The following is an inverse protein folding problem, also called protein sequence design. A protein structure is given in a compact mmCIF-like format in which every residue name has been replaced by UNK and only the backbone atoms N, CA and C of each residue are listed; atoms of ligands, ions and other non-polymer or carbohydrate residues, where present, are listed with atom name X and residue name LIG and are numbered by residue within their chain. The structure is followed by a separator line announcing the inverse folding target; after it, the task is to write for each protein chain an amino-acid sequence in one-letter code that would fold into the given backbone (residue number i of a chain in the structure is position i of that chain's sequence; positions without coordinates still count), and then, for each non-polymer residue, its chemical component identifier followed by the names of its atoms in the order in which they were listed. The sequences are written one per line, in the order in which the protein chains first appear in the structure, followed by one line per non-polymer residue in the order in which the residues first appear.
data_IF_465975824382
#
_entry.id   IF_465975824382
#
_cell.length_a   1.000
_cell.length_b   1.000
_cell.length_c   1.000
_cell.angle_alpha   90.00
_cell.angle_beta   90.00
_cell.angle_gamma   90.00
#
_symmetry.space_group_name_H-M   'P 1'
#
loop_
_entity.id
_entity.type
_entity.pdbx_description
1 polymer ?
#
# COMPACT_ATOMS: atom_id res chain seq x y z
N UNK A 1 -11.97 -17.00 21.73
CA UNK A 1 -10.69 -17.83 21.96
C UNK A 1 -11.01 -19.36 21.78
N UNK A 2 -12.09 -19.85 21.86
CA UNK A 2 -12.66 -21.34 21.98
C UNK A 2 -12.14 -22.37 20.42
N UNK A 3 -11.97 -21.79 19.46
CA UNK A 3 -11.60 -21.90 18.10
C UNK A 3 -10.25 -22.71 18.17
N UNK A 4 -9.39 -21.65 18.67
CA UNK A 4 -7.63 -21.62 18.83
C UNK A 4 -7.57 -23.23 19.23
N UNK A 5 -8.37 -23.23 20.47
CA UNK A 5 -7.82 -24.43 21.58
C UNK A 5 -8.43 -25.94 20.79
N UNK A 6 -8.90 -25.78 19.54
CA UNK A 6 -9.54 -27.34 18.80
C UNK A 6 -8.74 -27.71 17.56
N UNK A 7 -7.67 -26.48 17.42
CA UNK A 7 -7.42 -26.69 16.18
C UNK A 7 -5.94 -27.56 16.33
N UNK A 8 -5.50 -28.42 15.50
CA UNK A 8 -4.53 -29.58 15.55
C UNK A 8 -3.27 -29.10 15.78
N UNK A 9 -2.24 -29.69 16.34
CA UNK A 9 -0.88 -29.03 16.89
C UNK A 9 -0.05 -28.63 16.20
N UNK A 10 0.06 -29.22 14.80
CA UNK A 10 0.54 -29.26 13.66
C UNK A 10 0.01 -27.79 12.95
N UNK A 11 -1.11 -27.28 12.79
CA UNK A 11 -1.69 -26.30 12.61
C UNK A 11 -1.11 -25.10 12.96
N UNK A 12 -1.65 -25.12 14.52
CA UNK A 12 -1.38 -24.19 15.81
C UNK A 12 0.20 -23.58 15.02
N UNK A 13 1.24 -24.89 15.21
CA UNK A 13 2.45 -24.39 15.30
C UNK A 13 2.93 -23.65 14.02
N UNK A 14 1.46 -24.34 12.97
CA UNK A 14 2.49 -23.11 11.33
C UNK A 14 1.87 -21.97 11.82
N UNK A 15 1.08 -21.70 12.30
CA UNK A 15 0.35 -19.97 12.38
C UNK A 15 1.07 -19.37 13.31
N UNK A 16 1.96 -19.83 14.12
CA UNK A 16 2.31 -19.17 15.66
C UNK A 16 3.86 -18.73 14.69
N UNK A 17 4.35 -19.97 13.88
CA UNK A 17 5.11 -19.87 13.26
C UNK A 17 5.07 -18.38 12.22
N UNK A 18 4.44 -18.35 11.13
CA UNK A 18 4.26 -17.44 10.31
C UNK A 18 4.07 -15.66 11.08
N UNK A 19 3.09 -16.15 12.42
CA UNK A 19 3.06 -15.18 13.21
C UNK A 19 3.92 -14.32 13.50
N UNK A 20 5.28 -15.01 14.44
CA UNK A 20 6.35 -14.45 14.97
C UNK A 20 7.33 -14.89 13.81
N UNK A 21 7.26 -14.73 12.63
CA UNK A 21 8.05 -14.32 11.57
C UNK A 21 7.59 -13.40 10.58
N UNK A 22 6.12 -12.85 11.00
CA UNK A 22 5.80 -11.47 10.67
C UNK A 22 6.44 -10.63 11.77
N UNK A 23 6.44 -10.98 12.90
CA UNK A 23 6.32 -10.17 14.22
C UNK A 23 7.93 -9.35 14.11
N UNK A 24 8.82 -10.62 14.31
CA UNK A 24 10.82 -10.77 14.66
C UNK A 24 11.09 -9.53 14.19
N UNK A 25 10.80 -8.64 13.00
CA UNK A 25 11.71 -7.53 12.44
C UNK A 25 11.44 -6.76 13.27
N UNK A 26 9.89 -6.51 14.08
CA UNK A 26 9.79 -5.33 15.03
C UNK A 26 10.20 -5.68 16.53
N UNK A 27 10.80 -6.60 16.71
CA UNK A 27 11.18 -7.46 18.48
C UNK A 27 12.15 -7.22 18.90
N UNK A 28 13.63 -7.06 17.85
CA UNK A 28 14.81 -6.41 17.60
C UNK A 28 15.47 -5.13 17.04
N UNK A 29 16.61 -5.29 17.63
CA UNK A 29 17.31 -3.57 17.33
C UNK A 29 16.48 -2.27 17.63
N UNK A 30 16.48 -1.48 16.87
CA UNK A 30 16.29 -0.35 16.44
C UNK A 30 14.58 -0.50 16.38
N UNK A 31 13.95 -1.40 15.47
CA UNK A 31 12.50 -1.32 16.03
C UNK A 31 11.94 -1.98 16.81
N UNK A 32 12.59 -2.61 17.42
CA UNK A 32 11.91 -2.69 18.61
C UNK A 32 11.57 -1.45 19.60
N UNK A 33 12.78 -0.68 19.95
CA UNK A 33 12.88 0.36 20.49
C UNK A 33 11.89 1.64 19.96
N UNK A 34 11.37 1.37 18.84
CA UNK A 34 10.03 2.27 17.95
C UNK A 34 8.63 1.40 18.38
N UNK A 35 9.02 0.04 18.10
CA UNK A 35 7.15 0.01 17.82
C UNK A 35 6.83 -1.10 18.59
N UNK A 36 7.57 -1.75 19.74
CA UNK A 36 7.30 -2.34 20.49
C UNK A 36 7.64 -1.18 22.26
N UNK A 37 6.30 0.17 22.13
CA UNK A 37 6.12 0.54 23.09
C UNK A 37 4.87 1.37 23.12
N UNK A 38 4.66 2.52 23.99
CA UNK A 38 3.16 2.99 23.87
C UNK A 38 2.66 3.65 22.89
N UNK A 39 1.56 3.60 21.93
CA UNK A 39 1.23 4.19 20.83
C UNK A 39 1.23 5.94 20.71
N UNK A 40 2.24 6.53 20.20
CA UNK A 40 1.79 7.75 20.33
C UNK A 40 1.40 8.50 18.73
N UNK A 41 1.00 7.97 17.79
CA UNK A 41 0.83 8.64 17.06
C UNK A 41 -0.23 7.51 15.90
N UNK A 42 -1.40 7.85 15.44
CA UNK A 42 -2.09 7.17 14.53
C UNK A 42 -2.28 7.97 13.57
N UNK A 43 -2.32 6.81 12.13
CA UNK A 43 -2.64 7.22 11.15
C UNK A 43 -3.86 8.49 10.80
N UNK A 44 -4.93 8.15 11.58
CA UNK A 44 -6.89 9.27 11.39
C UNK A 44 -6.13 10.29 11.70
N UNK A 45 -5.20 10.76 12.76
CA UNK A 45 -4.57 11.99 12.94
C UNK A 45 -4.26 13.03 11.46
N UNK A 46 -4.21 12.65 10.36
CA UNK A 46 -4.08 13.00 8.93
C UNK A 46 -6.00 13.09 8.66
N UNK A 47 -6.60 12.83 9.09
CA UNK A 47 -8.22 13.05 8.61
C UNK A 47 -8.60 14.27 9.34
N UNK A 48 -7.94 14.60 10.58
CA UNK A 48 -7.78 15.96 10.96
C UNK A 48 -7.11 17.08 10.87
N UNK A 49 -6.70 16.56 9.88
CA UNK A 49 -5.28 17.45 8.95
C UNK A 49 -3.81 17.80 9.54
N UNK A 50 -3.65 16.47 10.25
CA UNK A 50 -2.14 16.51 10.44
C UNK A 50 -1.32 15.78 8.87
N UNK A 51 -0.22 16.14 9.01
CA UNK A 51 0.62 15.96 7.85
C UNK A 51 1.43 14.90 8.18
N UNK A 52 1.41 14.08 7.99
CA UNK A 52 2.44 12.33 8.78
C UNK A 52 3.60 12.41 7.17
N UNK A 53 4.95 12.22 8.07
CA UNK A 53 5.74 11.84 6.65
C UNK A 53 6.18 10.82 7.16
N UNK A 54 6.83 9.72 6.63
CA UNK A 54 7.07 7.96 7.42
C UNK A 54 8.41 8.29 6.37
N UNK A 55 9.40 8.46 6.99
CA UNK A 55 10.55 7.60 6.48
C UNK A 55 11.23 6.84 7.25
N UNK A 56 11.29 5.30 6.63
CA UNK A 56 11.53 4.05 6.98
C UNK A 56 12.25 3.74 5.83
N UNK A 57 13.54 4.05 5.55
CA UNK A 57 13.86 3.39 4.44
C UNK A 57 14.41 2.02 4.40
N UNK A 58 14.56 1.15 3.57
CA UNK A 58 14.91 -0.46 3.49
C UNK A 58 16.16 -0.52 3.78
N UNK A 59 17.21 0.46 3.56
CA UNK A 59 18.78 0.74 4.09
C UNK A 59 19.27 1.03 4.93
N UNK A 60 18.33 1.87 5.76
CA UNK A 60 18.35 1.80 7.26
C UNK A 60 17.56 0.61 8.05
N UNK A 61 16.09 0.48 7.78
CA UNK A 61 15.35 -0.61 8.35
C UNK A 61 15.09 -1.63 8.18
N UNK A 62 16.09 -2.21 7.02
CA UNK A 62 15.48 -3.21 6.32
C UNK A 62 14.21 -3.60 6.24
N UNK A 63 13.65 -4.55 6.48
CA UNK A 63 11.98 -5.47 6.35
C UNK A 63 11.11 -4.91 7.40
N UNK A 64 11.66 -4.72 8.39
CA UNK A 64 11.05 -4.22 9.58
C UNK A 64 10.44 -1.79 8.96
N UNK A 65 11.03 -1.75 8.46
CA UNK A 65 10.67 -0.51 7.57
C UNK A 65 9.61 -0.57 6.49
N UNK A 66 10.16 -1.29 5.82
CA UNK A 66 8.65 -1.90 4.70
C UNK A 66 7.47 -2.44 5.50
N UNK A 67 7.70 -3.39 6.28
CA UNK A 67 6.39 -3.71 6.88
C UNK A 67 5.92 -2.81 7.70
N UNK A 68 6.55 -1.62 8.65
CA UNK A 68 5.80 -0.66 9.02
C UNK A 68 5.41 0.14 8.04
N UNK A 69 5.42 0.88 7.05
CA UNK A 69 4.89 1.64 6.09
C UNK A 69 3.70 0.72 5.13
N UNK A 70 3.86 -0.76 4.99
CA UNK A 70 2.73 -1.29 4.51
C UNK A 70 1.25 -1.51 5.64
N UNK A 71 2.05 -1.68 6.99
CA UNK A 71 1.09 -1.74 7.81
C UNK A 71 0.34 -0.51 7.89
N UNK A 72 0.85 0.96 8.02
CA UNK A 72 0.67 2.32 8.13
C UNK A 72 -0.20 2.57 7.11
N UNK A 73 0.32 2.37 6.20
CA UNK A 73 -0.95 2.53 4.68
C UNK A 73 -2.41 1.57 4.86
N UNK A 74 -1.80 0.48 5.25
CA UNK A 74 -3.32 -0.71 5.39
C UNK A 74 -4.42 0.12 6.17
N UNK A 75 -3.85 0.21 7.51
CA UNK A 75 -4.67 0.85 8.94
C UNK A 75 -5.37 2.18 8.02
N UNK A 76 -4.49 3.19 7.10
CA UNK A 76 -4.79 4.28 7.05
C UNK A 76 -6.09 4.45 5.82
N UNK A 77 -5.34 3.57 4.94
CA UNK A 77 -6.90 3.12 3.85
C UNK A 77 -7.88 2.44 4.36
N UNK A 78 -7.99 1.52 5.55
CA UNK A 78 -9.12 1.18 6.39
C UNK A 78 -9.93 2.39 6.77
N UNK A 79 -8.75 3.44 7.85
CA UNK A 79 -9.70 4.09 8.58
C UNK A 79 -10.76 5.57 7.01
N UNK A 80 -9.62 5.44 6.06
CA UNK A 80 -10.33 6.72 5.19
C UNK A 80 -11.67 6.04 4.67
N UNK A 81 -11.66 4.22 4.10
CA UNK A 81 -12.91 3.84 3.88
C UNK A 81 -14.06 4.00 4.37
N UNK A 82 -14.38 3.79 5.71
CA UNK A 82 -14.97 3.95 6.76
C UNK A 82 -15.70 5.50 6.98
N UNK A 83 -15.02 6.15 6.13
CA UNK A 83 -15.82 7.86 5.86
C UNK A 83 -16.72 7.46 4.88
N UNK A 84 -17.16 6.68 4.25
CA UNK A 84 -18.02 6.47 3.06
C UNK A 84 -19.60 6.96 3.08
N UNK A 85 -19.62 7.79 2.63
CA UNK A 85 -21.50 8.01 3.19
C UNK A 85 -21.56 9.06 3.85
N UNK A 86 -20.17 9.75 4.53
CA UNK A 86 -20.29 11.29 5.22
C UNK A 86 -19.89 12.17 4.58
N UNK A 87 -19.99 12.02 3.14
CA UNK A 87 -19.53 12.94 2.68
C UNK A 87 -19.69 15.11 2.40
N UNK A 88 -20.86 15.05 3.57
CA UNK A 88 -20.80 16.70 3.59
C UNK A 88 -20.30 17.42 4.62
N UNK A 89 -18.80 17.70 4.55
CA UNK A 89 -17.91 18.37 5.03
C UNK A 89 -16.60 17.86 5.71
N UNK A 90 -16.26 16.87 5.12
CA UNK A 90 -15.07 15.91 4.82
C UNK A 90 -13.69 16.53 4.21
N UNK A 91 -12.47 16.62 5.06
CA UNK A 91 -11.90 17.17 4.22
C UNK A 91 -11.15 16.49 3.67
N UNK A 92 -10.68 16.67 2.27
CA UNK A 92 -9.78 16.00 1.62
C UNK A 92 -8.58 15.36 1.99
N UNK A 93 -8.25 14.09 2.08
CA UNK A 93 -7.35 13.70 2.26
C UNK A 93 -6.16 13.12 1.29
N UNK A 94 -4.97 13.10 1.34
CA UNK A 94 -3.74 12.82 0.29
C UNK A 94 -2.85 11.72 0.76
N UNK A 95 -2.63 10.56 -0.34
CA UNK A 95 -1.47 9.47 0.19
C UNK A 95 -0.48 9.77 -1.00
N UNK A 96 0.38 10.03 -0.82
CA UNK A 96 1.85 9.98 -1.49
C UNK A 96 2.66 8.96 -1.48
N UNK A 97 2.88 8.48 -2.32
CA UNK A 97 3.65 7.14 -1.92
C UNK A 97 4.93 7.33 -3.25
N UNK A 98 6.12 7.26 -2.49
CA UNK A 98 7.43 7.30 -3.47
C UNK A 98 7.97 5.82 -3.54
N UNK A 99 8.11 5.50 -5.12
CA UNK A 99 8.39 3.92 -5.33
C UNK A 99 7.33 3.10 -4.72
N UNK A 100 6.21 3.18 -5.26
CA UNK A 100 4.72 3.41 -4.84
C UNK A 100 4.81 1.44 -5.41
N UNK A 101 5.85 1.03 -6.02
CA UNK A 101 5.37 -0.69 -6.22
C UNK A 101 6.13 -1.44 -5.46
N UNK A 102 7.04 -0.68 -4.98
CA UNK A 102 7.29 -1.36 -3.54
C UNK A 102 6.28 -1.51 -2.42
N UNK A 103 5.27 -0.94 -2.41
CA UNK A 103 4.11 -0.76 -1.17
C UNK A 103 2.89 -1.33 -1.95
N UNK A 104 3.04 -2.13 -3.36
CA UNK A 104 1.90 -2.30 -4.06
C UNK A 104 0.95 -3.52 -3.20
N UNK A 105 -0.02 -3.45 -2.90
CA UNK A 105 -0.85 -4.77 -2.61
C UNK A 105 -2.31 -4.82 -3.14
N UNK A 106 -2.98 -5.72 -3.23
CA UNK A 106 -4.07 -5.91 -3.71
C UNK A 106 -5.38 -5.37 -3.58
N UNK A 107 -5.05 -4.65 -2.18
CA UNK A 107 -6.06 -3.79 -1.57
C UNK A 107 -6.09 -2.57 -2.16
N UNK A 108 -4.92 -1.56 -2.53
CA UNK A 108 -5.01 -0.32 -3.24
C UNK A 108 -5.89 -1.08 -4.53
N UNK A 109 -6.16 -1.75 -5.26
CA UNK A 109 -7.06 -2.03 -6.44
C UNK A 109 -8.42 -1.34 -5.62
N UNK A 110 -8.64 -2.20 -4.94
CA UNK A 110 -9.84 -1.84 -3.88
C UNK A 110 -10.16 -0.82 -3.15
N UNK A 111 -9.28 -0.12 -2.75
CA UNK A 111 -8.76 1.43 -1.91
C UNK A 111 -9.39 2.41 -3.09
N UNK A 112 -8.63 2.19 -4.22
CA UNK A 112 -8.88 3.08 -5.68
C UNK A 112 -10.12 3.36 -5.88
N UNK A 113 -10.78 2.44 -5.95
CA UNK A 113 -12.15 1.87 -6.77
C UNK A 113 -12.69 3.10 -5.57
N UNK A 114 -12.74 3.14 -4.48
CA UNK A 114 -13.89 3.66 -3.55
C UNK A 114 -12.84 5.25 -2.71
N UNK A 115 -11.87 5.49 -3.32
CA UNK A 115 -10.98 6.47 -3.00
C UNK A 115 -12.04 7.95 -3.05
N UNK A 116 -12.58 8.55 -3.64
CA UNK A 116 -13.32 9.43 -4.18
C UNK A 116 -14.92 9.47 -3.65
N UNK A 117 -15.11 8.70 -3.31
CA UNK A 117 -16.69 8.40 -2.55
C UNK A 117 -16.21 8.64 -0.78
N UNK A 118 -14.58 8.13 -0.23
CA UNK A 118 -13.99 8.91 0.58
C UNK A 118 -13.48 10.20 0.87
N UNK A 119 -13.46 10.90 0.00
CA UNK A 119 -12.94 12.17 -0.11
C UNK A 119 -11.13 12.39 0.16
N UNK A 120 -10.56 11.16 -0.72
CA UNK A 120 -8.90 10.56 -0.61
C UNK A 120 -8.82 10.73 -2.24
N UNK A 121 -7.49 11.33 -2.08
CA UNK A 121 -6.79 10.99 -3.48
C UNK A 121 -5.50 10.30 -3.38
N UNK A 122 -5.27 9.43 -3.95
CA UNK A 122 -3.58 9.08 -4.11
C UNK A 122 -3.04 9.63 -5.51
N UNK A 123 -1.49 9.62 -4.92
CA UNK A 123 -0.50 10.06 -6.07
C UNK A 123 0.46 8.98 -5.51
N UNK A 124 1.06 8.43 -7.18
CA UNK A 124 1.57 6.74 -6.80
C UNK A 124 2.96 7.58 -7.94
N UNK A 125 3.80 7.59 -7.28
CA UNK A 125 5.51 7.71 -7.92
C UNK A 125 6.01 6.85 -7.75
N UNK A 126 6.18 6.40 -9.52
CA UNK A 126 7.13 4.71 -9.86
C UNK A 126 8.15 5.37 -10.88
N UNK A 127 9.25 4.22 -11.44
CA UNK A 127 10.22 4.28 -12.32
C UNK A 127 9.21 3.33 -13.80
N UNK A 128 8.76 2.68 -13.62
CA UNK A 128 8.36 1.91 -14.47
C UNK A 128 6.88 0.67 -13.82
N UNK A 129 6.43 0.17 -15.24
CA UNK A 129 5.24 -0.34 -14.89
C UNK A 129 5.54 -1.84 -14.57
N UNK A 130 6.96 -2.43 -14.82
CA UNK A 130 7.51 -3.55 -15.03
C UNK A 130 8.17 -3.91 -13.71
N UNK A 131 8.32 -2.92 -12.75
CA UNK A 131 8.61 -3.33 -11.65
C UNK A 131 7.15 -3.69 -10.55
N UNK A 132 5.94 -2.65 -10.70
CA UNK A 132 4.97 -3.18 -10.73
C UNK A 132 4.63 -5.29 -10.59
N UNK A 133 4.97 -5.36 -12.00
CA UNK A 133 4.90 -6.92 -12.36
C UNK A 133 5.64 -7.89 -11.30
N UNK A 134 6.67 -6.77 -11.47
CA UNK A 134 7.82 -8.31 -10.52
C UNK A 134 7.47 -8.44 -9.00
N UNK A 135 6.95 -7.88 -8.12
CA UNK A 135 6.19 -7.17 -7.31
C UNK A 135 5.17 -8.62 -6.73
N UNK A 136 3.83 -8.27 -7.38
CA UNK A 136 2.49 -8.87 -7.58
C UNK A 136 3.02 -10.06 -8.04
N UNK A 137 1.79 -11.09 -7.28
CA UNK A 137 1.58 -12.41 -7.25
C UNK A 137 1.92 -13.12 -8.76
N UNK A 138 2.42 -14.44 -8.69
CA UNK A 138 3.31 -14.68 -10.26
C UNK A 138 1.73 -14.60 -11.18
N UNK A 139 0.65 -15.56 -10.74
CA UNK A 139 -0.29 -15.82 -11.35
C UNK A 139 -1.27 -14.62 -11.75
N UNK A 140 -1.60 -13.72 -10.57
CA UNK A 140 -2.42 -12.61 -10.83
C UNK A 140 -1.88 -11.25 -10.78
N UNK A 141 -0.98 -11.17 -10.83
CA UNK A 141 0.15 -9.99 -11.08
C UNK A 141 -0.25 -9.12 -11.79
N UNK A 142 -0.18 -9.36 -13.26
CA UNK A 142 -0.94 -8.41 -14.76
C UNK A 142 -1.96 -7.74 -14.10
N UNK A 143 -3.19 -8.64 -14.10
CA UNK A 143 -4.24 -8.55 -13.77
C UNK A 143 -4.88 -7.20 -12.16
N UNK A 144 -3.62 -7.41 -11.40
CA UNK A 144 -3.37 -6.79 -10.07
C UNK A 144 -2.95 -5.46 -10.57
N UNK A 145 -1.74 -5.10 -11.48
CA UNK A 145 -1.77 -4.17 -11.94
C UNK A 145 -2.50 -3.96 -13.07
N UNK A 146 -2.91 -4.06 -13.54
CA UNK A 146 -3.62 -3.77 -14.61
C UNK A 146 -4.83 -2.74 -14.13
N UNK A 147 -5.55 -3.26 -12.89
CA UNK A 147 -6.69 -3.11 -12.15
C UNK A 147 -6.29 -2.06 -11.37
N UNK A 148 -5.40 -1.66 -10.71
CA UNK A 148 -4.67 -0.14 -9.99
C UNK A 148 -4.49 0.54 -10.87
N UNK A 149 -3.81 0.13 -11.98
CA UNK A 149 -3.27 1.37 -12.83
C UNK A 149 -4.73 2.17 -13.30
N UNK A 150 -5.72 1.15 -14.14
CA UNK A 150 -7.04 1.64 -14.44
C UNK A 150 -7.69 2.50 -13.36
N UNK A 151 -7.33 2.26 -12.05
CA UNK A 151 -7.83 2.99 -11.18
C UNK A 151 -7.55 4.51 -10.59
N UNK A 152 -6.21 4.83 -11.35
CA UNK A 152 -5.97 6.05 -10.87
C UNK A 152 -6.03 7.03 -12.05
N UNK A 153 -6.88 7.46 -12.21
CA UNK A 153 -7.26 8.40 -13.25
C UNK A 153 -6.76 9.11 -13.98
N UNK A 154 -5.84 9.57 -12.94
CA UNK A 154 -4.84 10.83 -14.12
C UNK A 154 -3.51 10.03 -13.97
N UNK A 155 -2.72 10.32 -14.97
CA UNK A 155 -1.17 9.30 -15.47
C UNK A 155 -0.70 10.23 -16.09
N UNK A 156 1.03 10.61 -15.45
CA UNK A 156 1.71 11.44 -16.16
C UNK A 156 2.61 10.62 -16.12
N UNK A 157 3.12 10.94 -17.46
CA UNK A 157 4.30 10.15 -18.26
C UNK A 157 5.47 11.22 -18.10
N UNK A 158 6.89 11.00 -17.98
CA UNK A 158 7.86 11.11 -17.87
C UNK A 158 9.23 10.40 -19.05
N UNK A 159 9.95 11.13 -19.39
CA UNK A 159 10.89 10.21 -20.18
C UNK A 159 10.65 8.98 -19.24
N UNK A 160 11.09 7.86 -19.97
CA UNK A 160 10.98 6.41 -19.71
C UNK A 160 11.70 5.48 -20.49
N UNK A 161 12.73 4.68 -20.26
CA UNK A 161 13.80 3.74 -21.10
C UNK A 161 12.39 1.87 -21.02
N UNK A 162 11.71 2.25 -20.06
CA UNK A 162 11.25 0.75 -19.90
C UNK A 162 10.27 0.55 -21.72
N UNK A 163 10.43 -0.11 -22.34
CA UNK A 163 9.45 -0.81 -23.03
C UNK A 163 7.93 -0.61 -23.24
N UNK A 164 8.08 -1.36 -21.79
CA UNK A 164 6.66 -1.92 -21.63
C UNK A 164 5.86 -0.84 -21.15
N UNK A 165 6.15 0.17 -20.19
CA UNK A 165 5.55 1.10 -20.14
C UNK A 165 5.27 2.52 -21.13
N UNK A 166 6.53 2.64 -21.84
CA UNK A 166 6.20 3.16 -23.12
C UNK A 166 5.05 2.80 -24.40
N UNK A 167 4.80 1.30 -24.54
CA UNK A 167 4.13 0.85 -24.87
C UNK A 167 2.30 1.02 -24.26
N UNK A 168 2.26 0.98 -23.13
CA UNK A 168 1.25 0.71 -22.39
C UNK A 168 0.67 2.49 -22.26
N UNK A 169 1.76 3.46 -22.27
CA UNK A 169 1.16 5.07 -21.99
C UNK A 169 0.78 5.46 -23.84
N UNK A 170 1.41 4.64 -24.88
CA UNK A 170 1.05 4.90 -26.09
C UNK A 170 -0.18 4.59 -26.48
N UNK A 171 -0.38 3.42 -25.47
CA UNK A 171 -1.85 2.82 -25.74
C UNK A 171 -2.89 3.45 -25.26
N UNK A 172 -2.72 3.72 -24.12
CA UNK A 172 -3.44 5.13 -23.09
C UNK A 172 -3.53 6.59 -23.47
N UNK A 173 -2.89 6.73 -24.32
CA UNK A 173 -2.77 8.03 -25.18
C UNK A 173 -3.71 7.75 -26.46
N UNK A 174 -3.79 6.53 -27.29
CA UNK A 174 -4.23 6.36 -28.53
C UNK A 174 -3.60 6.84 -29.33
N UNK A 175 -4.65 6.30 -31.05
CA UNK A 175 -3.62 6.74 -32.16
C UNK A 175 -4.09 8.22 -33.02
N UNK A 176 -3.33 9.08 -33.44
CA UNK A 176 -4.65 10.19 -33.75
C UNK A 176 -4.36 9.11 -35.40
N UNK A 177 -5.73 9.35 -36.02
CA UNK A 177 -5.49 8.92 -37.71
C UNK A 177 -4.77 10.70 -38.52
N UNK A 178 -3.71 10.79 -38.97
CA UNK A 178 -4.22 11.25 -39.84
C UNK A 178 -3.95 11.17 -41.01
#
# INVERSE_FOLDING_TARGET
LGQWARQPHKTRAGIEATLTGMADPFLSGMASELFSTTTNFVPEWSLLGAVIVIDLSEAEWFQAGRRAQLLFKYIWQRAVMRRKGLLRGHRPVFLFVDEAQTFATPLDAQFQAMARSSCAATVYLTQNISNYLAIMEPHRGQAQTDSLLANLGTKIFHRNTDHRTNQWAADAIGQTST
#
